data_IF_485187938993
#
_entry.id   IF_485187938993
#
_cell.length_a   1.000
_cell.length_b   1.000
_cell.length_c   1.000
_cell.angle_alpha   90.00
_cell.angle_beta   90.00
_cell.angle_gamma   90.00
#
_symmetry.space_group_name_H-M   'P 1'
#
loop_
_entity.id
_entity.type
_entity.pdbx_description
1 polymer ?
#
# COMPACT_ATOMS: atom_id res chain seq x y z
N UNK A 1 25.41 16.07 -101.07
CA UNK A 1 25.03 16.94 -99.53
C UNK A 1 24.27 16.18 -98.85
N UNK A 2 25.33 15.47 -98.19
CA UNK A 2 24.64 15.05 -96.59
C UNK A 2 24.41 15.68 -95.74
N UNK A 3 23.06 15.19 -95.46
CA UNK A 3 22.26 16.00 -94.35
C UNK A 3 22.63 15.29 -92.34
N UNK A 4 23.72 15.90 -91.82
CA UNK A 4 23.81 15.59 -90.36
C UNK A 4 22.40 15.79 -89.70
N UNK A 5 22.17 14.01 -89.21
CA UNK A 5 21.37 14.41 -88.16
C UNK A 5 21.83 14.47 -86.88
N UNK A 6 20.83 15.97 -86.35
CA UNK A 6 21.42 16.03 -85.12
C UNK A 6 20.70 15.37 -83.53
N UNK A 7 22.09 14.12 -83.52
CA UNK A 7 22.06 13.82 -82.38
C UNK A 7 22.84 14.13 -81.56
N UNK A 8 22.82 15.07 -80.44
CA UNK A 8 23.59 14.78 -79.78
C UNK A 8 23.84 14.03 -78.85
N UNK A 9 25.32 13.77 -78.59
CA UNK A 9 25.95 12.27 -77.33
C UNK A 9 24.91 12.68 -75.81
N UNK A 10 23.83 11.46 -75.64
CA UNK A 10 23.37 11.75 -74.14
C UNK A 10 24.98 11.64 -73.37
N UNK A 11 25.31 12.41 -72.74
CA UNK A 11 26.35 12.90 -71.26
C UNK A 11 25.85 11.78 -70.42
N UNK A 12 26.09 10.44 -70.41
CA UNK A 12 26.79 9.48 -69.20
C UNK A 12 26.73 10.23 -68.18
N UNK A 13 25.95 10.64 -66.99
CA UNK A 13 26.18 10.89 -65.59
C UNK A 13 26.75 9.88 -64.97
N UNK A 14 27.97 10.76 -64.68
CA UNK A 14 28.98 9.79 -63.68
C UNK A 14 28.39 9.75 -62.48
N UNK A 15 27.97 8.43 -61.97
CA UNK A 15 27.89 8.19 -60.72
C UNK A 15 28.25 9.20 -59.41
N UNK A 16 27.44 10.01 -58.79
CA UNK A 16 28.28 10.55 -57.70
C UNK A 16 28.62 9.51 -56.94
N UNK A 17 29.76 9.81 -55.97
CA UNK A 17 30.67 9.57 -55.20
C UNK A 17 29.59 9.60 -54.07
N UNK A 18 28.98 8.51 -53.83
CA UNK A 18 28.38 8.28 -52.30
C UNK A 18 29.33 8.10 -51.05
N UNK A 19 29.50 9.54 -50.18
CA UNK A 19 29.98 9.35 -49.35
C UNK A 19 29.55 7.83 -48.17
N UNK A 20 30.80 6.44 -48.18
CA UNK A 20 30.13 5.36 -46.99
C UNK A 20 30.29 6.29 -45.77
N UNK A 21 29.01 6.29 -45.66
CA UNK A 21 28.56 6.74 -43.87
C UNK A 21 29.05 5.62 -43.46
N UNK A 22 30.11 6.34 -41.82
CA UNK A 22 30.46 5.00 -41.30
C UNK A 22 29.54 4.08 -40.94
N UNK A 23 29.81 2.74 -40.20
CA UNK A 23 29.14 1.96 -39.50
C UNK A 23 28.30 3.12 -37.96
N UNK A 24 27.05 2.98 -37.98
CA UNK A 24 26.25 3.52 -37.51
C UNK A 24 25.81 2.50 -36.45
N UNK A 25 26.29 2.73 -34.94
CA UNK A 25 25.39 1.24 -34.41
C UNK A 25 24.29 2.51 -33.26
N UNK A 26 23.07 2.33 -33.87
CA UNK A 26 22.71 3.26 -32.69
C UNK A 26 21.35 2.54 -31.73
N UNK A 27 22.45 1.34 -31.39
CA UNK A 27 21.72 0.08 -30.16
C UNK A 27 22.47 0.86 -29.09
N UNK A 28 23.68 0.79 -29.47
CA UNK A 28 25.13 0.95 -28.44
C UNK A 28 24.87 2.83 -28.74
N UNK A 29 25.27 3.55 -29.21
CA UNK A 29 24.70 4.78 -29.16
C UNK A 29 23.27 5.11 -28.22
N UNK A 30 21.76 4.78 -28.36
CA UNK A 30 20.99 4.90 -27.26
C UNK A 30 21.21 4.36 -25.93
N UNK A 31 22.10 3.26 -25.61
CA UNK A 31 22.09 2.31 -24.81
C UNK A 31 23.07 3.34 -23.39
N UNK A 32 24.02 4.06 -24.30
CA UNK A 32 25.13 4.77 -23.57
C UNK A 32 25.12 6.32 -22.91
N UNK A 33 23.52 6.69 -23.65
CA UNK A 33 23.06 8.33 -23.57
C UNK A 33 22.32 8.01 -22.22
N UNK A 34 22.72 9.34 -21.59
CA UNK A 34 22.27 9.64 -20.60
C UNK A 34 20.75 10.19 -21.35
N UNK A 35 20.00 9.16 -19.94
CA UNK A 35 18.00 9.36 -20.19
C UNK A 35 17.93 11.00 -19.35
N UNK A 36 18.19 11.46 -18.69
CA UNK A 36 18.34 12.63 -18.18
C UNK A 36 16.95 12.93 -17.72
N UNK A 37 16.57 11.38 -17.02
CA UNK A 37 15.44 11.79 -15.93
C UNK A 37 15.87 11.76 -14.34
N UNK A 38 14.44 12.64 -13.82
CA UNK A 38 14.59 13.49 -12.49
C UNK A 38 14.68 11.63 -11.40
N UNK A 39 14.57 12.07 -10.61
CA UNK A 39 14.06 10.73 -9.39
C UNK A 39 12.69 10.65 -9.13
N UNK A 40 11.83 11.83 -9.54
CA UNK A 40 10.79 12.19 -9.51
C UNK A 40 10.06 11.75 -10.64
N UNK A 41 9.91 11.54 -12.08
CA UNK A 41 9.99 10.71 -12.77
C UNK A 41 10.10 8.93 -12.87
N UNK A 42 11.33 8.96 -12.47
CA UNK A 42 11.70 7.53 -12.06
C UNK A 42 10.56 6.86 -10.93
N UNK A 43 10.15 7.87 -9.73
CA UNK A 43 9.44 7.31 -8.67
C UNK A 43 8.01 6.87 -9.15
N UNK A 44 7.56 8.15 -10.27
CA UNK A 44 6.20 8.25 -10.41
C UNK A 44 5.98 7.28 -11.54
N UNK A 45 6.34 6.81 -12.81
CA UNK A 45 6.70 6.33 -13.48
C UNK A 45 6.95 4.84 -13.60
N UNK A 46 7.67 4.68 -12.43
CA UNK A 46 8.45 3.31 -12.50
C UNK A 46 7.71 2.72 -11.54
N UNK A 47 7.02 1.67 -11.04
CA UNK A 47 6.27 0.94 -9.87
C UNK A 47 7.63 0.02 -8.90
N UNK A 48 8.09 -0.10 -9.86
CA UNK A 48 9.79 -0.58 -8.99
C UNK A 48 10.85 -0.05 -8.23
N UNK A 49 11.29 0.76 -8.83
CA UNK A 49 11.91 2.26 -7.98
C UNK A 49 11.00 2.77 -6.79
N UNK A 50 10.06 3.20 -6.73
CA UNK A 50 9.30 3.21 -5.76
C UNK A 50 8.85 2.01 -4.62
N UNK A 51 9.11 1.14 -5.08
CA UNK A 51 8.71 0.26 -4.13
C UNK A 51 9.93 -0.44 -3.39
N UNK A 52 11.27 -0.13 -4.30
CA UNK A 52 12.80 -0.35 -3.60
C UNK A 52 12.41 0.60 -2.52
N UNK A 53 12.45 2.34 -2.75
CA UNK A 53 12.79 3.34 -2.00
C UNK A 53 11.85 3.13 -0.96
N UNK A 54 10.50 2.76 -1.11
CA UNK A 54 8.88 2.43 0.11
C UNK A 54 10.07 1.04 0.94
N UNK A 55 10.18 0.31 -0.02
CA UNK A 55 11.22 -0.94 1.36
C UNK A 55 12.88 -0.58 1.83
N UNK A 56 13.23 0.08 1.43
CA UNK A 56 14.22 1.12 2.19
C UNK A 56 13.63 2.00 3.38
N UNK A 57 12.82 3.02 3.21
CA UNK A 57 12.12 3.97 4.27
C UNK A 57 11.72 3.25 5.25
N UNK A 58 10.86 1.66 4.87
CA UNK A 58 10.38 1.04 5.47
C UNK A 58 11.11 0.05 6.02
N UNK A 59 11.26 -0.21 7.80
CA UNK A 59 12.02 -1.11 8.36
C UNK A 59 12.03 -1.95 8.23
N UNK A 60 13.64 -2.63 7.68
CA UNK A 60 13.04 -4.12 7.51
C UNK A 60 13.28 -5.22 8.48
N UNK A 61 11.90 -5.98 8.41
CA UNK A 61 11.68 -7.05 9.18
C UNK A 61 12.52 -8.53 8.84
N UNK A 62 13.95 -8.65 9.40
CA UNK A 62 14.14 -10.06 8.36
C UNK A 62 13.45 -11.26 9.35
N UNK A 63 12.85 -11.83 8.13
CA UNK A 63 11.74 -13.47 9.18
C UNK A 63 13.13 -14.50 9.31
N UNK A 64 13.28 -14.99 10.36
CA UNK A 64 13.74 -15.95 10.51
C UNK A 64 12.99 -17.32 10.87
N UNK A 65 12.85 -17.95 10.12
CA UNK A 65 11.97 -19.11 10.11
C UNK A 65 12.27 -19.62 11.99
N UNK A 66 11.31 -19.88 12.69
CA UNK A 66 10.75 -20.94 13.07
C UNK A 66 9.39 -21.65 13.42
N UNK A 67 9.29 -23.01 13.81
CA UNK A 67 7.84 -23.43 13.70
C UNK A 67 7.67 -23.92 14.93
N UNK A 68 6.44 -23.45 15.46
CA UNK A 68 5.20 -24.10 16.04
C UNK A 68 5.00 -23.65 17.54
N UNK A 69 3.84 -22.86 17.38
CA UNK A 69 3.23 -22.93 18.88
C UNK A 69 1.81 -22.23 18.41
N UNK A 70 0.67 -23.01 18.71
CA UNK A 70 -0.66 -22.48 18.29
C UNK A 70 -1.05 -21.82 20.20
N UNK A 71 -1.46 -20.49 19.47
CA UNK A 71 -1.94 -19.87 20.71
C UNK A 71 -2.81 -18.91 20.02
N UNK A 72 -3.70 -18.52 20.78
CA UNK A 72 -4.94 -17.53 20.76
C UNK A 72 -4.62 -16.12 20.69
N UNK A 73 -6.04 -15.04 19.46
CA UNK A 73 -5.43 -13.86 19.13
C UNK A 73 -4.80 -13.39 20.22
N UNK A 74 -3.42 -12.67 19.52
CA UNK A 74 -2.31 -11.28 20.11
C UNK A 74 -1.55 -11.93 21.59
N UNK A 75 -0.05 -12.43 20.54
CA UNK A 75 0.76 -13.22 21.37
C UNK A 75 1.93 -12.58 20.31
N UNK A 76 2.32 -11.42 21.08
CA UNK A 76 3.47 -10.58 20.21
C UNK A 76 4.85 -11.44 20.82
N UNK A 77 5.25 -12.52 20.14
CA UNK A 77 6.67 -12.77 21.19
C UNK A 77 7.63 -11.69 20.74
N UNK A 78 8.06 -11.45 22.16
CA UNK A 78 9.29 -10.32 22.15
C UNK A 78 10.51 -11.37 22.08
N UNK A 79 11.08 -10.45 21.28
CA UNK A 79 12.71 -9.66 21.30
C UNK A 79 12.76 -8.29 21.08
N UNK A 80 12.78 -7.99 21.88
CA UNK A 80 13.16 -6.51 22.69
C UNK A 80 12.42 -5.33 21.88
N UNK A 81 11.85 -5.13 21.71
CA UNK A 81 10.86 -3.58 21.53
C UNK A 81 10.33 -3.62 22.80
N UNK A 82 10.47 -2.61 23.64
CA UNK A 82 9.78 -2.46 25.11
C UNK A 82 8.65 -1.35 24.43
N UNK A 83 7.40 -1.58 23.38
CA UNK A 83 6.67 -1.38 23.04
C UNK A 83 5.16 -1.11 24.76
N UNK A 84 5.07 -0.54 25.40
CA UNK A 84 4.37 -0.82 26.25
C UNK A 84 2.89 -0.18 25.95
N UNK A 85 2.11 -0.91 25.46
CA UNK A 85 0.39 -1.06 25.14
C UNK A 85 0.12 -0.04 26.36
N UNK A 86 -0.79 0.74 26.47
CA UNK A 86 -1.41 2.10 27.58
C UNK A 86 -2.71 0.75 27.43
N UNK A 87 -3.15 0.99 28.97
CA UNK A 87 -3.78 0.08 29.50
C UNK A 87 -4.57 1.05 30.41
N UNK A 88 -6.07 1.21 30.09
CA UNK A 88 -7.05 1.92 31.35
C UNK A 88 -7.95 1.09 31.78
N UNK A 89 -8.35 1.32 33.31
CA UNK A 89 -9.19 0.52 33.79
C UNK A 89 -10.78 1.61 33.35
N UNK A 90 -11.71 1.03 32.49
CA UNK A 90 -12.93 1.58 32.34
C UNK A 90 -14.33 0.96 32.76
N UNK A 91 -15.23 1.34 33.26
CA UNK A 91 -16.40 0.50 33.61
C UNK A 91 -17.63 0.84 32.24
N UNK A 92 -18.14 -0.24 32.28
CA UNK A 92 -19.24 -0.55 31.61
C UNK A 92 -20.24 -1.52 32.37
N UNK A 93 -21.53 -0.53 32.58
CA UNK A 93 -22.54 -1.19 33.12
C UNK A 93 -22.15 -1.43 34.98
N UNK A 94 -21.83 -2.33 35.45
CA UNK A 94 -21.40 -2.48 36.98
C UNK A 94 -20.21 -2.95 36.63
N UNK A 95 -19.30 -3.36 35.54
CA UNK A 95 -18.05 -4.27 35.04
C UNK A 95 -17.13 -3.15 34.99
N UNK A 96 -15.78 -3.45 35.75
CA UNK A 96 -14.64 -3.02 35.59
C UNK A 96 -13.95 -4.07 34.65
N UNK A 97 -13.93 -3.20 33.23
CA UNK A 97 -13.09 -3.54 32.39
C UNK A 97 -11.68 -3.20 31.65
N UNK A 98 -10.31 -4.02 31.36
CA UNK A 98 -9.22 -3.31 30.70
C UNK A 98 -9.22 -2.99 29.54
N UNK A 99 -9.03 -1.81 29.23
CA UNK A 99 -9.17 -1.47 27.70
C UNK A 99 -8.14 -0.74 27.36
N UNK A 100 -7.37 -0.96 26.06
CA UNK A 100 -6.54 -0.63 24.93
C UNK A 100 -6.74 0.43 24.82
N UNK A 101 -5.26 1.73 25.15
CA UNK A 101 -6.02 2.83 24.65
C UNK A 101 -5.34 2.67 23.10
N UNK A 102 -5.59 2.86 21.84
CA UNK A 102 -5.69 2.91 20.59
C UNK A 102 -5.69 4.27 19.87
N UNK A 103 -4.67 5.50 19.55
CA UNK A 103 -4.78 5.85 18.84
C UNK A 103 -4.70 6.17 17.53
N UNK A 104 -4.19 4.96 17.07
CA UNK A 104 -4.50 4.75 15.13
C UNK A 104 -5.69 3.88 15.20
N UNK A 105 -6.64 3.47 16.01
CA UNK A 105 -8.19 3.29 15.71
C UNK A 105 -9.03 4.34 15.57
N UNK A 106 -10.19 4.16 14.42
CA UNK A 106 -10.20 5.03 14.03
C UNK A 106 -11.94 5.25 14.43
N UNK A 107 -12.29 3.85 15.20
CA UNK A 107 -13.66 3.73 16.18
C UNK A 107 -12.93 2.69 17.22
N UNK A 108 -13.74 3.01 18.24
CA UNK A 108 -13.62 2.22 19.62
C UNK A 108 -14.75 0.81 19.32
N UNK A 109 -13.84 -0.41 19.56
CA UNK A 109 -14.29 -1.67 19.73
C UNK A 109 -14.29 -2.21 20.58
N UNK A 110 -15.23 -3.33 20.87
CA UNK A 110 -15.25 -4.56 21.63
C UNK A 110 -15.58 -6.07 20.65
N UNK A 111 -15.05 -6.89 21.42
CA UNK A 111 -15.23 -8.28 21.50
C UNK A 111 -16.35 -8.84 21.30
N UNK A 112 -17.39 -9.44 20.43
CA UNK A 112 -18.52 -10.41 20.61
C UNK A 112 -18.69 -10.82 22.14
N UNK A 113 -17.42 -11.55 22.16
CA UNK A 113 -17.24 -12.45 23.72
C UNK A 113 -17.40 -11.36 24.85
N UNK A 114 -16.90 -10.37 24.68
CA UNK A 114 -16.97 -9.41 25.75
C UNK A 114 -18.33 -8.93 25.99
N UNK A 115 -19.35 -8.37 24.61
CA UNK A 115 -20.26 -7.47 24.65
C UNK A 115 -21.08 -8.64 25.01
N UNK A 116 -20.87 -10.29 24.94
CA UNK A 116 -21.78 -11.12 25.50
C UNK A 116 -21.79 -11.40 26.74
N UNK A 117 -20.63 -11.23 27.40
CA UNK A 117 -20.06 -11.38 29.00
C UNK A 117 -20.91 -9.91 29.30
N UNK A 118 -21.32 -9.25 29.07
CA UNK A 118 -21.53 -8.22 29.68
C UNK A 118 -23.01 -7.88 29.67
N UNK A 119 -23.95 -8.99 28.52
CA UNK A 119 -25.19 -8.83 28.31
C UNK A 119 -25.48 -8.37 27.25
N UNK A 120 -24.43 -7.28 26.78
CA UNK A 120 -24.74 -6.52 25.73
C UNK A 120 -25.61 -6.86 24.47
N UNK A 121 -26.41 -6.27 23.57
CA UNK A 121 -27.06 -6.86 22.56
C UNK A 121 -26.44 -5.77 21.34
N UNK A 122 -26.11 -5.77 20.18
CA UNK A 122 -26.45 -5.33 19.24
C UNK A 122 -27.45 -4.33 18.69
N UNK A 123 -27.18 -2.87 18.50
CA UNK A 123 -28.45 -2.57 18.16
C UNK A 123 -28.90 -1.94 16.65
N UNK A 124 -27.73 -1.91 16.20
CA UNK A 124 -27.70 -1.76 14.62
C UNK A 124 -26.78 -2.58 14.10
N UNK A 125 -26.67 -2.85 12.85
CA UNK A 125 -25.55 -3.03 12.08
C UNK A 125 -24.68 -2.43 11.38
N UNK A 126 -23.26 -3.12 11.60
CA UNK A 126 -22.23 -2.00 11.37
C UNK A 126 -22.31 -2.15 9.21
N UNK A 127 -21.97 -1.24 9.15
CA UNK A 127 -21.12 -0.94 7.38
C UNK A 127 -19.69 -1.30 7.49
N UNK A 128 -18.98 -0.90 8.51
CA UNK A 128 -17.48 -0.64 9.32
C UNK A 128 -16.84 -1.85 8.88
N UNK A 129 -16.06 -1.85 7.89
CA UNK A 129 -14.40 -2.67 7.69
C UNK A 129 -13.72 -2.51 8.39
N UNK A 130 -13.16 -3.19 8.87
CA UNK A 130 -11.37 -2.76 9.58
C UNK A 130 -10.62 -3.81 8.85
N UNK A 131 -9.07 -2.97 8.92
CA UNK A 131 -8.55 -3.26 8.43
C UNK A 131 -7.03 -3.34 9.63
N UNK A 132 -6.22 -4.82 9.70
CA UNK A 132 -6.14 -5.20 10.83
C UNK A 132 -4.49 -4.81 10.84
N UNK A 133 -3.46 -4.62 11.64
CA UNK A 133 -2.37 -4.44 11.69
C UNK A 133 -1.21 -5.49 10.89
N UNK A 134 -1.97 -6.40 10.74
CA UNK A 134 -1.10 -7.58 9.67
C UNK A 134 -1.67 -8.00 7.96
N UNK A 135 -2.86 -6.38 7.70
CA UNK A 135 -3.52 -6.26 6.55
C UNK A 135 -4.47 -7.04 6.51
N UNK A 136 -4.99 -7.72 7.27
CA UNK A 136 -6.34 -8.84 7.20
C UNK A 136 -7.51 -8.04 6.97
N UNK A 137 -8.82 -8.23 6.48
CA UNK A 137 -9.82 -7.13 6.62
C UNK A 137 -10.95 -8.00 7.25
N UNK A 138 -11.90 -7.55 8.27
CA UNK A 138 -12.77 -8.25 9.16
C UNK A 138 -13.95 -6.80 9.19
N UNK A 139 -14.91 -7.79 8.85
CA UNK A 139 -16.37 -7.07 9.07
C UNK A 139 -16.73 -6.57 10.52
N UNK A 140 -17.18 -5.55 10.63
CA UNK A 140 -17.76 -5.40 12.23
C UNK A 140 -18.82 -6.25 12.25
N UNK A 141 -19.66 -6.54 13.29
CA UNK A 141 -20.47 -7.69 13.72
C UNK A 141 -21.93 -6.54 13.86
N UNK A 142 -21.95 -5.45 14.37
CA UNK A 142 -22.44 -4.56 14.68
C UNK A 142 -22.48 -3.34 15.61
N UNK A 143 -23.23 -2.47 15.88
CA UNK A 143 -22.96 -1.27 16.61
C UNK A 143 -24.17 -0.99 17.78
N UNK A 144 -23.57 -0.67 19.37
CA UNK A 144 -23.78 -0.96 20.44
C UNK A 144 -23.96 1.03 20.81
N UNK A 145 -24.78 1.50 20.76
CA UNK A 145 -25.22 2.62 21.22
C UNK A 145 -25.19 2.81 22.99
N UNK A 146 -24.68 3.43 23.46
CA UNK A 146 -24.85 3.95 25.05
C UNK A 146 -26.30 4.12 25.62
N UNK A 147 -27.25 3.45 26.49
CA UNK A 147 -28.55 3.48 26.65
C UNK A 147 -28.48 4.04 27.69
N UNK A 148 -27.43 5.17 28.26
CA UNK A 148 -27.83 5.56 29.72
C UNK A 148 -27.15 6.95 29.92
N UNK A 149 -27.91 7.75 28.80
CA UNK A 149 -28.41 9.11 28.71
C UNK A 149 -29.86 9.78 28.27
N UNK A 150 -30.81 9.79 29.12
CA UNK A 150 -31.93 10.24 28.88
C UNK A 150 -31.94 11.83 28.97
N UNK A 151 -31.41 12.16 27.67
CA UNK A 151 -32.07 13.77 27.19
C UNK A 151 -30.50 13.89 26.29
N UNK A 152 -29.75 13.25 25.94
CA UNK A 152 -28.62 13.34 24.82
C UNK A 152 -28.73 12.41 23.55
N UNK A 153 -28.36 12.99 22.42
CA UNK A 153 -28.65 12.10 20.92
C UNK A 153 -27.31 11.11 21.52
N UNK A 154 -27.15 10.35 21.31
CA UNK A 154 -26.03 9.24 20.79
C UNK A 154 -24.48 9.86 20.93
N UNK A 155 -23.74 10.30 21.66
CA UNK A 155 -22.69 10.40 20.72
C UNK A 155 -21.50 10.29 20.84
N UNK A 156 -21.57 8.78 21.18
CA UNK A 156 -20.79 7.58 21.20
C UNK A 156 -21.56 6.04 21.23
N UNK A 157 -20.79 5.44 20.19
CA UNK A 157 -20.83 4.04 19.53
C UNK A 157 -19.91 3.18 20.09
N UNK A 158 -19.90 1.71 19.93
CA UNK A 158 -19.28 0.88 20.17
C UNK A 158 -19.43 -0.32 18.80
N UNK A 159 -17.87 -0.54 17.97
CA UNK A 159 -18.42 -1.41 17.28
C UNK A 159 -18.27 -2.49 17.68
N UNK A 160 -18.73 -3.72 17.46
CA UNK A 160 -18.56 -5.09 17.30
C UNK A 160 -17.75 -5.89 16.57
N UNK A 161 -16.59 -6.37 16.72
CA UNK A 161 -15.77 -7.04 16.14
C UNK A 161 -15.49 -8.78 16.80
N UNK A 162 -15.48 -9.96 15.72
CA UNK A 162 -15.52 -11.05 15.65
C UNK A 162 -13.94 -11.44 17.01
#
# INVERSE_FOLDING_TARGET
METDLPIEPIKKKQPKRTQSIPSYDIATDILDRPANATFRDLINDVPKYRRQLAGFCRTRRTATKNQDSQQTVAIIEDDEFNTTAVYSKTTIGDHRIRTLIDCGAAKTCMSKALADKLGLSIDAASETIFTMGNGTKQAGLGVIYDKYYLHVPPTSSLETIG
#
